data_IF_192493742813
#
_entry.id   IF_192493742813
#
_cell.length_a   1.000
_cell.length_b   1.000
_cell.length_c   1.000
_cell.angle_alpha   90.00
_cell.angle_beta   90.00
_cell.angle_gamma   90.00
#
_symmetry.space_group_name_H-M   'P 1'
#
loop_
_entity.id
_entity.type
_entity.pdbx_description
1 polymer ?
#
# COMPACT_ATOMS: atom_id res chain seq x y z
N UNK A 1 22.59 2.90 3.72
CA UNK A 1 21.93 1.61 3.46
C UNK A 1 21.43 1.25 5.33
N UNK A 2 22.23 0.50 6.13
CA UNK A 2 21.57 0.44 7.59
C UNK A 2 20.83 1.66 8.48
N UNK A 3 21.25 3.08 8.09
CA UNK A 3 20.36 4.13 8.78
C UNK A 3 19.16 3.90 7.94
N UNK A 4 18.62 4.21 6.71
CA UNK A 4 17.73 3.93 6.10
C UNK A 4 17.16 2.41 6.23
N UNK A 5 17.24 1.76 7.14
CA UNK A 5 16.85 0.50 7.20
C UNK A 5 16.36 0.84 8.66
N UNK A 6 16.93 1.62 9.62
CA UNK A 6 16.33 1.73 11.23
C UNK A 6 15.37 2.44 10.80
N UNK A 7 15.47 3.74 10.16
CA UNK A 7 14.14 4.54 10.05
C UNK A 7 12.96 4.12 9.40
N UNK A 8 13.47 3.37 8.28
CA UNK A 8 12.08 2.15 7.55
C UNK A 8 11.31 1.85 8.92
N UNK A 9 12.23 0.69 9.56
CA UNK A 9 11.63 0.16 10.74
C UNK A 9 10.92 1.09 11.79
N UNK A 10 11.41 1.87 12.37
CA UNK A 10 11.20 3.20 13.09
C UNK A 10 9.56 3.60 12.89
N UNK A 11 9.74 4.42 11.53
CA UNK A 11 8.42 4.81 10.77
C UNK A 11 7.64 3.80 10.84
N UNK A 12 7.38 2.41 10.50
CA UNK A 12 6.55 0.75 10.24
C UNK A 12 6.51 0.58 11.22
N UNK A 13 6.82 0.72 12.32
CA UNK A 13 6.50 0.69 13.77
C UNK A 13 5.15 1.60 14.08
N UNK A 14 5.58 2.68 13.90
CA UNK A 14 4.38 3.67 14.01
C UNK A 14 3.14 3.29 13.23
N UNK A 15 3.34 2.99 11.87
CA UNK A 15 2.47 2.59 10.80
C UNK A 15 1.63 1.56 11.16
N UNK A 16 2.08 0.98 11.90
CA UNK A 16 1.17 -0.58 12.73
C UNK A 16 0.11 0.26 13.37
N UNK A 17 0.02 1.26 14.25
CA UNK A 17 -0.70 2.26 15.05
C UNK A 17 -1.78 2.57 14.09
N UNK A 18 -0.90 3.26 13.03
CA UNK A 18 -2.10 3.84 11.79
C UNK A 18 -2.79 2.91 11.25
N UNK A 19 -2.62 1.77 11.32
CA UNK A 19 -3.30 0.54 10.40
C UNK A 19 -4.22 -0.40 11.23
N UNK A 20 -4.46 0.05 12.74
CA UNK A 20 -4.93 -0.35 13.62
C UNK A 20 -6.18 0.30 13.88
N UNK A 21 -5.68 1.64 14.18
CA UNK A 21 -6.26 2.87 14.21
C UNK A 21 -7.43 3.95 13.50
N UNK A 22 -6.93 3.84 12.20
CA UNK A 22 -7.20 4.74 11.61
C UNK A 22 -8.63 4.17 10.68
N UNK A 23 -8.84 3.30 10.30
CA UNK A 23 -9.75 2.51 10.08
C UNK A 23 -10.73 2.57 11.37
N UNK A 24 -10.48 2.54 12.36
CA UNK A 24 -11.30 2.79 13.73
C UNK A 24 -12.05 4.23 14.46
N UNK A 25 -11.81 5.12 13.25
CA UNK A 25 -11.88 6.30 13.70
C UNK A 25 -10.98 6.41 14.95
N UNK A 26 -10.38 5.76 15.12
CA UNK A 26 -8.98 6.61 16.82
C UNK A 26 -8.17 7.10 16.05
N UNK A 27 -7.73 8.10 17.46
CA UNK A 27 -6.86 9.31 17.27
C UNK A 27 -5.51 8.04 16.83
N UNK A 28 -4.54 8.79 15.87
CA UNK A 28 -3.02 7.82 15.86
C UNK A 28 -2.12 8.34 16.59
N UNK A 29 -2.35 10.13 17.36
CA UNK A 29 -1.29 10.23 18.68
C UNK A 29 -1.61 9.70 19.78
N UNK A 30 -2.97 9.87 20.26
CA UNK A 30 -3.47 9.36 21.81
C UNK A 30 -4.47 8.85 21.55
N UNK A 31 -4.00 7.77 22.79
CA UNK A 31 -3.31 7.57 23.80
C UNK A 31 -1.89 6.75 23.11
N UNK A 32 -0.58 6.69 24.69
CA UNK A 32 0.13 6.14 24.12
C UNK A 32 -0.09 4.28 23.77
N UNK A 33 0.65 2.97 22.90
CA UNK A 33 0.52 2.39 22.40
C UNK A 33 0.38 1.24 23.97
N UNK A 34 -0.57 0.62 24.01
CA UNK A 34 -1.17 -0.41 25.01
C UNK A 34 -0.95 -1.92 24.99
N UNK A 35 -1.01 -3.09 25.70
CA UNK A 35 -1.12 -4.05 25.54
C UNK A 35 -2.96 -4.51 25.40
N UNK A 36 -3.27 -4.90 24.37
CA UNK A 36 -4.94 -4.63 24.15
C UNK A 36 -5.89 -5.83 25.32
N UNK A 37 -4.63 -6.67 25.92
CA UNK A 37 -5.12 -7.93 26.79
C UNK A 37 -5.53 -6.97 28.37
N UNK A 38 -4.08 -6.38 28.59
CA UNK A 38 -4.11 -6.24 30.35
C UNK A 38 -3.58 -4.84 30.54
N UNK A 39 -3.83 -4.20 29.09
CA UNK A 39 -4.48 -2.35 29.51
C UNK A 39 -2.61 -1.96 30.00
N UNK A 40 -1.52 -2.88 30.06
CA UNK A 40 0.01 -2.14 30.57
C UNK A 40 0.53 -1.24 29.43
N UNK A 41 1.02 0.17 29.17
CA UNK A 41 1.33 0.81 28.56
C UNK A 41 2.92 -0.04 28.10
N UNK A 42 2.96 0.22 26.76
CA UNK A 42 4.31 -0.07 26.26
C UNK A 42 5.34 0.41 26.39
N UNK A 43 6.60 0.34 26.86
CA UNK A 43 7.59 0.77 27.89
C UNK A 43 8.56 1.11 26.14
N UNK A 44 9.55 2.14 25.93
CA UNK A 44 10.03 2.76 24.95
C UNK A 44 10.96 1.66 24.48
N UNK A 45 11.54 0.93 25.25
CA UNK A 45 12.12 -0.25 25.05
C UNK A 45 11.80 -1.58 24.36
N UNK A 46 10.55 -1.75 24.88
CA UNK A 46 9.48 -3.28 24.52
C UNK A 46 9.03 -2.23 22.85
N UNK A 47 9.33 -1.14 22.19
CA UNK A 47 8.95 -0.67 21.45
C UNK A 47 9.99 -0.56 20.20
N UNK A 48 10.97 -1.13 20.31
CA UNK A 48 12.33 -1.52 19.45
C UNK A 48 11.51 -1.89 18.43
N UNK A 49 11.58 -1.72 17.06
CA UNK A 49 11.00 -2.48 15.94
C UNK A 49 11.70 -3.57 15.54
N UNK A 50 10.89 -4.95 15.73
CA UNK A 50 11.62 -6.25 15.19
C UNK A 50 11.78 -6.44 16.75
N UNK A 51 12.92 -6.32 17.18
CA UNK A 51 14.30 -6.90 18.41
C UNK A 51 13.46 -6.72 19.60
N UNK A 52 12.30 -6.21 19.86
CA UNK A 52 11.75 -6.25 21.48
C UNK A 52 10.45 -7.38 21.06
N UNK A 53 10.46 -7.61 20.11
CA UNK A 53 9.52 -8.74 19.17
C UNK A 53 10.34 -9.91 19.73
N UNK A 54 11.26 -9.87 19.25
CA UNK A 54 12.08 -11.36 19.42
C UNK A 54 12.91 -11.49 20.42
N UNK A 55 13.19 -10.43 21.57
CA UNK A 55 13.39 -10.83 22.57
C UNK A 55 12.42 -10.93 23.87
N UNK A 56 11.12 -10.71 23.47
CA UNK A 56 10.06 -11.18 24.28
C UNK A 56 9.53 -12.34 23.99
N UNK A 57 10.10 -13.10 23.02
CA UNK A 57 9.41 -14.50 22.20
C UNK A 57 8.06 -14.33 21.67
N UNK A 58 7.43 -12.73 21.35
CA UNK A 58 6.57 -12.46 20.80
C UNK A 58 5.33 -12.34 21.96
N UNK A 59 5.53 -12.10 23.16
CA UNK A 59 4.79 -12.12 24.02
C UNK A 59 4.71 -10.74 25.32
N UNK A 60 3.93 -9.88 25.38
CA UNK A 60 3.50 -8.91 26.73
C UNK A 60 4.38 -9.64 27.69
N UNK A 61 4.98 -8.60 28.05
CA UNK A 61 6.13 -8.61 29.11
C UNK A 61 5.24 -8.78 30.21
N UNK A 62 4.48 -8.40 30.48
CA UNK A 62 3.20 -8.18 31.84
C UNK A 62 2.29 -9.51 31.91
N UNK A 63 1.58 -9.36 30.96
CA UNK A 63 0.63 -10.36 31.29
C UNK A 63 0.85 -11.50 29.95
N UNK A 64 1.83 -11.58 29.36
CA UNK A 64 2.35 -12.89 28.75
C UNK A 64 1.87 -13.37 27.26
N UNK A 65 0.49 -12.88 27.13
CA UNK A 65 -0.30 -13.00 26.23
C UNK A 65 0.34 -12.56 24.59
N UNK A 66 -0.10 -13.38 23.79
CA UNK A 66 0.99 -13.87 22.36
C UNK A 66 1.06 -12.47 21.96
N UNK A 67 2.26 -11.51 21.22
CA UNK A 67 1.92 -10.56 20.25
C UNK A 67 1.88 -10.67 18.71
N UNK A 68 1.23 -10.55 18.23
CA UNK A 68 1.27 -11.19 17.11
C UNK A 68 2.23 -10.67 15.78
N UNK A 69 2.40 -12.09 14.64
CA UNK A 69 3.21 -11.37 14.37
C UNK A 69 3.69 -10.71 13.33
N UNK A 70 2.37 -10.26 12.68
CA UNK A 70 1.84 -9.18 12.03
C UNK A 70 2.38 -8.02 12.34
N UNK A 71 3.30 -7.22 13.48
CA UNK A 71 3.67 -6.35 13.42
C UNK A 71 4.98 -5.81 13.13
N UNK A 72 6.32 -7.26 13.58
CA UNK A 72 7.18 -7.15 13.30
C UNK A 72 7.48 -7.13 11.77
N UNK A 73 6.43 -8.27 11.20
CA UNK A 73 6.51 -8.12 9.88
C UNK A 73 5.95 -6.81 9.15
N UNK A 74 5.32 -6.13 9.39
CA UNK A 74 4.87 -4.74 8.96
C UNK A 74 6.56 -3.79 9.12
N UNK A 75 6.75 -3.90 10.43
CA UNK A 75 8.47 -3.70 10.49
C UNK A 75 9.15 -3.76 9.38
N UNK A 76 9.57 -5.36 8.98
CA UNK A 76 10.42 -5.56 7.93
C UNK A 76 10.24 -5.24 6.90
N UNK A 77 8.99 -5.33 6.23
CA UNK A 77 8.92 -4.90 5.09
C UNK A 77 9.08 -3.35 4.83
N UNK A 78 8.35 -2.32 5.65
CA UNK A 78 8.45 -0.90 5.66
C UNK A 78 10.02 -0.32 5.66
N UNK A 79 10.60 -1.57 6.42
CA UNK A 79 12.27 -0.86 6.36
C UNK A 79 12.86 -1.56 5.01
N UNK A 80 12.45 -2.99 4.61
CA UNK A 80 13.01 -3.18 2.84
C UNK A 80 12.75 -2.31 2.21
N UNK A 81 10.95 -1.77 1.99
CA UNK A 81 10.93 -0.70 1.09
C UNK A 81 11.77 0.78 1.38
N UNK A 82 11.85 1.04 2.29
CA UNK A 82 12.95 1.88 2.21
C UNK A 82 14.36 2.12 2.28
N UNK A 83 14.64 0.98 2.70
CA UNK A 83 15.98 0.93 1.91
C UNK A 83 16.40 0.46 0.32
N UNK A 84 15.02 -0.44 -0.24
CA UNK A 84 15.28 -0.50 -1.71
C UNK A 84 14.75 1.19 -2.59
N UNK A 85 14.65 1.55 -2.03
CA UNK A 85 13.87 3.36 -2.29
C UNK A 85 15.18 3.98 -2.21
N UNK A 86 15.88 4.25 -1.43
CA UNK A 86 17.48 4.68 -0.74
C UNK A 86 18.32 4.26 -1.62
N UNK A 87 18.50 2.73 -2.00
CA UNK A 87 19.10 2.25 -2.81
C UNK A 87 19.01 2.68 -4.18
N UNK A 88 17.81 2.67 -4.76
CA UNK A 88 17.75 3.41 -5.89
C UNK A 88 17.84 5.09 -6.89
N UNK A 89 17.33 5.59 -5.61
CA UNK A 89 17.48 7.13 -5.69
C UNK A 89 18.27 7.82 -4.68
N UNK A 90 19.02 7.02 -4.26
CA UNK A 90 20.13 7.73 -3.01
C UNK A 90 18.79 8.49 -2.00
N UNK A 91 19.89 9.26 -1.08
CA UNK A 91 19.46 10.23 -0.46
C UNK A 91 19.17 11.40 -0.77
N UNK A 92 17.74 11.54 -1.48
CA UNK A 92 17.08 12.62 -1.97
C UNK A 92 15.84 12.92 -1.84
N UNK A 93 15.01 14.44 -2.23
CA UNK A 93 13.60 14.63 -1.77
C UNK A 93 13.06 13.23 -2.93
N UNK A 94 13.48 13.03 -3.92
CA UNK A 94 13.02 12.13 -4.87
C UNK A 94 12.43 10.93 -3.70
N UNK A 95 14.03 10.04 -3.24
CA UNK A 95 13.81 8.92 -2.33
C UNK A 95 12.73 8.78 -1.24
N UNK A 96 12.65 10.72 -0.33
CA UNK A 96 11.61 10.63 0.23
C UNK A 96 10.36 10.40 0.40
N UNK A 97 9.60 11.32 -1.18
CA UNK A 97 8.88 11.33 -1.64
C UNK A 97 7.76 9.80 -1.75
N UNK A 98 8.98 8.97 -2.44
CA UNK A 98 8.99 7.20 -3.04
C UNK A 98 8.73 6.47 -1.90
N UNK A 99 9.38 6.56 -0.78
CA UNK A 99 9.45 6.23 0.28
C UNK A 99 7.71 6.82 1.21
N UNK A 100 7.33 7.36 1.28
CA UNK A 100 6.62 7.72 2.01
C UNK A 100 4.99 6.95 1.02
N UNK A 101 5.19 7.41 -0.45
CA UNK A 101 4.25 6.74 -1.13
C UNK A 101 4.44 4.91 -1.03
N UNK A 102 5.39 4.63 -1.10
CA UNK A 102 5.72 3.21 -0.87
C UNK A 102 4.78 2.25 0.51
N UNK A 103 5.31 3.33 1.84
CA UNK A 103 4.95 2.95 2.81
C UNK A 103 3.02 3.13 2.74
N UNK A 104 2.71 4.22 2.56
CA UNK A 104 1.16 4.42 2.18
C UNK A 104 0.24 3.20 1.28
N UNK A 105 1.46 2.83 0.56
CA UNK A 105 0.86 1.59 0.29
C UNK A 105 0.51 0.06 0.57
N UNK A 106 2.28 0.00 1.56
CA UNK A 106 1.49 -0.98 2.52
C UNK A 106 0.72 -0.83 3.79
N UNK A 107 0.58 0.34 4.24
CA UNK A 107 -0.64 0.59 5.15
C UNK A 107 -2.05 0.29 4.43
N UNK A 108 -2.22 1.21 3.10
CA UNK A 108 -3.78 0.45 2.31
C UNK A 108 -3.90 -0.69 2.26
N UNK A 109 -2.69 -2.00 1.67
CA UNK A 109 -2.84 -2.71 1.47
C UNK A 109 -3.36 -3.65 2.91
N UNK A 110 -2.74 -3.06 4.12
CA UNK A 110 -2.83 -3.83 5.01
C UNK A 110 -4.77 -3.44 5.80
N UNK A 111 -4.54 -1.89 5.81
CA UNK A 111 -6.61 -2.12 6.28
C UNK A 111 -7.33 -2.30 5.68
N UNK A 112 -7.13 -2.40 3.88
CA UNK A 112 -7.70 -3.35 2.78
C UNK A 112 -7.77 -4.85 2.96
N UNK A 113 -7.09 -5.27 3.62
CA UNK A 113 -6.77 -6.74 4.02
C UNK A 113 -8.07 -7.46 4.89
N UNK A 114 -7.98 -6.21 6.05
CA UNK A 114 -8.11 -6.27 7.17
C UNK A 114 -10.32 -6.23 7.28
N UNK A 115 -10.15 -4.87 6.46
CA UNK A 115 -11.48 -4.28 6.55
C UNK A 115 -12.14 -4.06 5.36
N UNK A 116 -11.19 -4.07 4.00
CA UNK A 116 -12.01 -4.10 2.84
C UNK A 116 -11.90 -2.37 2.45
N UNK A 117 -11.87 -1.47 3.06
CA UNK A 117 -11.36 -0.05 2.86
C UNK A 117 -10.64 0.42 2.93
N UNK A 118 -10.28 1.39 2.04
CA UNK A 118 -9.35 2.27 1.60
C UNK A 118 -9.18 3.64 2.24
N UNK A 119 -8.59 4.40 3.15
CA UNK A 119 -8.97 5.41 3.72
C UNK A 119 -8.69 6.70 3.09
N UNK A 120 -10.03 7.39 2.92
CA UNK A 120 -9.78 8.84 1.94
C UNK A 120 -8.47 9.87 2.63
N UNK A 121 -8.33 9.58 3.93
CA UNK A 121 -7.39 10.55 4.91
C UNK A 121 -5.82 9.94 4.48
N UNK A 122 -5.58 8.81 3.12
CA UNK A 122 -4.57 8.81 2.76
C UNK A 122 -4.51 9.24 1.33
N UNK A 123 -5.45 8.80 0.46
CA UNK A 123 -5.59 8.93 -1.11
C UNK A 123 -5.56 10.56 -1.44
N UNK A 124 -6.78 11.07 -0.85
CA UNK A 124 -6.93 12.32 -0.81
C UNK A 124 -5.75 13.61 -1.06
N UNK A 125 -4.85 13.32 0.73
CA UNK A 125 -3.55 14.04 0.68
C UNK A 125 -2.60 13.92 -0.50
N UNK A 126 -2.47 12.11 -0.31
CA UNK A 126 -1.62 11.62 -1.37
C UNK A 126 -1.66 12.16 -2.76
N UNK A 127 -2.65 12.25 -3.52
CA UNK A 127 -3.37 12.79 -4.65
C UNK A 127 -2.59 14.27 -4.91
N UNK A 128 -3.21 15.03 -3.66
CA UNK A 128 -2.60 16.35 -4.11
C UNK A 128 -1.01 16.69 -3.76
N UNK A 129 -0.41 15.84 -2.56
CA UNK A 129 0.80 15.99 -2.28
C UNK A 129 1.75 15.60 -3.78
N UNK A 130 1.69 14.22 -4.12
CA UNK A 130 1.73 13.84 -5.63
C UNK A 130 1.74 14.85 -6.55
N UNK A 131 1.04 15.55 -6.36
CA UNK A 131 0.55 16.91 -7.59
C UNK A 131 1.37 18.32 -7.50
N UNK A 132 1.56 18.38 -5.86
CA UNK A 132 2.19 19.54 -5.76
C UNK A 132 4.09 19.11 -5.58
N UNK A 133 4.04 18.04 -5.74
CA UNK A 133 5.46 17.61 -5.53
C UNK A 133 5.84 16.87 -6.37
N UNK A 134 5.17 17.02 -7.95
CA UNK A 134 5.91 15.98 -9.32
C UNK A 134 7.18 16.82 -9.97
N UNK A 135 7.40 18.15 -9.28
CA UNK A 135 9.01 18.12 -9.78
C UNK A 135 10.29 17.38 -9.19
N UNK A 136 10.18 16.73 -7.91
CA UNK A 136 10.79 15.98 -7.42
C UNK A 136 10.75 14.38 -7.94
N UNK A 137 10.15 13.95 -8.47
CA UNK A 137 9.06 12.63 -8.98
C UNK A 137 9.70 12.73 -10.39
N UNK A 138 9.50 11.20 -11.03
CA UNK A 138 9.90 11.26 -12.40
C UNK A 138 9.11 11.39 -13.36
N UNK A 139 7.44 11.47 -13.40
CA UNK A 139 6.78 11.94 -14.41
C UNK A 139 7.10 12.86 -14.69
N UNK A 140 6.59 13.68 -15.35
CA UNK A 140 6.31 15.15 -15.59
C UNK A 140 4.64 15.57 -15.27
N UNK A 141 4.46 16.92 -15.32
CA UNK A 141 3.62 16.97 -14.16
C UNK A 141 1.75 17.01 -15.47
N UNK A 142 2.16 17.66 -16.56
CA UNK A 142 0.99 16.50 -17.44
C UNK A 142 0.91 15.15 -17.22
N UNK A 143 1.91 14.38 -17.35
CA UNK A 143 1.89 12.98 -16.87
C UNK A 143 1.25 12.60 -15.93
N UNK A 144 1.73 13.01 -14.46
CA UNK A 144 1.02 12.98 -13.70
C UNK A 144 -0.46 13.35 -13.06
N UNK A 145 -0.69 14.57 -13.60
CA UNK A 145 -2.18 15.17 -14.19
C UNK A 145 -3.19 13.87 -14.73
N UNK A 146 -2.34 13.33 -16.00
CA UNK A 146 -3.43 12.92 -16.67
C UNK A 146 -3.59 11.18 -16.39
N UNK A 147 -2.57 10.95 -15.41
CA UNK A 147 -1.99 9.46 -14.35
C UNK A 147 -3.56 9.83 -13.50
N UNK A 148 -3.42 10.38 -12.78
CA UNK A 148 -4.31 10.85 -12.06
C UNK A 148 -5.73 10.59 -12.67
N UNK A 149 -6.16 11.41 -13.52
CA UNK A 149 -7.50 11.27 -14.29
C UNK A 149 -7.46 9.51 -15.39
N UNK A 150 -6.34 9.32 -15.82
CA UNK A 150 -6.65 7.91 -16.27
C UNK A 150 -6.79 6.94 -14.93
N UNK A 151 -6.46 7.06 -14.08
CA UNK A 151 -6.56 5.79 -13.05
C UNK A 151 -7.74 6.05 -12.45
N UNK A 152 -8.37 7.20 -12.05
CA UNK A 152 -9.26 7.66 -11.63
C UNK A 152 -10.87 6.94 -13.00
N UNK A 153 -10.82 7.39 -13.78
CA UNK A 153 -11.93 7.46 -14.93
C UNK A 153 -11.88 5.79 -15.38
N UNK A 154 -10.75 4.95 -15.42
CA UNK A 154 -10.66 3.66 -16.04
C UNK A 154 -11.35 2.49 -14.52
N UNK A 155 -10.61 3.02 -13.51
CA UNK A 155 -11.52 2.08 -12.33
C UNK A 155 -13.20 2.64 -12.40
N UNK A 156 -13.47 4.09 -12.38
CA UNK A 156 -15.08 4.29 -12.47
C UNK A 156 -15.60 3.64 -13.44
N UNK A 157 -15.16 3.79 -15.03
CA UNK A 157 -15.70 3.50 -16.01
C UNK A 157 -15.93 1.79 -16.12
N UNK A 158 -15.21 0.83 -15.25
CA UNK A 158 -15.30 -0.47 -15.28
C UNK A 158 -16.12 -0.79 -14.55
N UNK A 159 -16.29 0.16 -13.41
CA UNK A 159 -17.07 -0.15 -11.89
C UNK A 159 -18.60 0.16 -12.21
N UNK A 160 -18.50 1.50 -12.81
CA UNK A 160 -19.58 1.96 -13.79
C UNK A 160 -20.62 0.69 -14.97
N UNK A 161 -19.81 0.15 -15.86
CA UNK A 161 -20.28 -0.32 -16.78
C UNK A 161 -20.67 -1.95 -16.06
N UNK A 162 -19.87 -2.40 -14.93
CA UNK A 162 -20.50 -3.47 -14.07
C UNK A 162 -21.67 -3.19 -13.71
N UNK A 163 -22.07 -1.74 -13.13
CA UNK A 163 -23.01 -1.34 -11.98
C UNK A 163 -24.50 -1.99 -13.26
N UNK A 164 -23.96 -0.97 -14.61
CA UNK A 164 -24.98 -1.07 -15.15
C UNK A 164 -25.46 -2.28 -16.14
N UNK A 165 -25.04 -2.88 -16.15
CA UNK A 165 -24.90 -4.68 -17.03
C UNK A 165 -25.39 -5.62 -15.59
N UNK A 166 -25.60 -5.78 -14.02
CA UNK A 166 -25.86 -6.20 -13.38
C UNK A 166 -26.72 -5.96 -11.92
N UNK A 167 -26.62 -4.46 -12.25
CA UNK A 167 -27.31 -3.75 -11.40
C UNK A 167 -26.65 -3.39 -9.86
N UNK A 168 -25.48 -4.62 -9.50
CA UNK A 168 -25.02 -4.78 -8.76
C UNK A 168 -23.59 -3.72 -8.43
N UNK A 169 -23.27 -3.00 -7.27
CA UNK A 169 -21.79 -1.96 -7.32
C UNK A 169 -20.72 -2.77 -7.32
N UNK A 170 -20.01 -2.79 -8.23
CA UNK A 170 -18.98 -3.33 -9.00
C UNK A 170 -17.34 -3.24 -8.27
N UNK A 171 -17.22 -1.98 -7.79
CA UNK A 171 -15.99 -1.31 -7.34
C UNK A 171 -15.92 -0.51 -6.23
N UNK A 172 -15.75 -0.56 -5.29
CA UNK A 172 -15.21 0.57 -4.01
C UNK A 172 -15.30 1.86 -4.30
N UNK A 173 -15.38 2.88 -3.77
CA UNK A 173 -15.38 3.97 -4.17
C UNK A 173 -13.83 4.97 -3.70
N UNK A 174 -13.35 3.65 -3.04
CA UNK A 174 -11.62 3.88 -2.48
C UNK A 174 -11.14 3.26 -3.47
N UNK A 175 -10.75 2.67 -4.07
CA UNK A 175 -10.32 1.98 -5.26
C UNK A 175 -9.71 2.97 -6.33
N UNK A 176 -11.24 3.31 -6.67
CA UNK A 176 -10.91 4.51 -7.60
C UNK A 176 -10.10 5.87 -7.07
N UNK A 177 -10.32 6.05 -5.85
CA UNK A 177 -9.46 7.01 -5.36
C UNK A 177 -8.50 6.92 -5.57
N UNK A 178 -7.86 5.50 -4.92
CA UNK A 178 -6.58 5.01 -4.80
C UNK A 178 -5.68 5.15 -6.27
N UNK A 179 -6.50 4.34 -7.42
CA UNK A 179 -6.25 4.84 -8.57
C UNK A 179 -5.78 6.05 -9.11
N UNK A 180 -6.33 7.36 -8.90
CA UNK A 180 -6.53 8.37 -8.81
C UNK A 180 -4.71 8.83 -7.94
N UNK A 181 -4.53 8.15 -6.82
CA UNK A 181 -3.24 8.56 -6.49
C UNK A 181 -2.02 8.24 -7.18
N UNK A 182 -2.14 6.63 -7.07
CA UNK A 182 -1.35 6.11 -7.76
C UNK A 182 -0.72 6.53 -9.65
N UNK A 183 -1.91 7.12 -10.09
CA UNK A 183 -1.79 7.89 -11.17
C UNK A 183 -1.11 9.41 -11.35
N UNK A 184 -1.22 10.09 -10.18
CA UNK A 184 -0.60 11.32 -9.90
C UNK A 184 0.65 10.82 -9.47
N UNK A 185 0.98 9.62 -9.08
CA UNK A 185 2.50 9.46 -8.67
C UNK A 185 3.27 8.62 -9.30
N UNK A 186 2.59 8.02 -10.50
CA UNK A 186 3.56 7.01 -10.87
C UNK A 186 3.18 7.54 -12.64
N UNK A 187 2.36 8.03 -12.96
CA UNK A 187 1.83 8.82 -14.44
C UNK A 187 1.01 7.95 -15.22
N UNK A 188 0.57 8.31 -16.32
CA UNK A 188 -0.43 7.93 -16.62
C UNK A 188 0.15 5.94 -17.60
N UNK A 189 0.99 5.45 -17.87
CA UNK A 189 1.67 4.83 -18.66
C UNK A 189 1.63 3.28 -16.85
N UNK A 190 1.83 4.52 -15.80
CA UNK A 190 1.87 3.50 -15.16
C UNK A 190 0.92 2.96 -14.35
N UNK A 191 0.15 3.92 -14.08
CA UNK A 191 -1.37 3.28 -13.60
C UNK A 191 -1.91 2.31 -14.15
N UNK A 192 -2.06 2.69 -15.41
CA UNK A 192 -2.35 1.93 -16.44
C UNK A 192 -2.31 0.25 -16.17
N UNK A 193 -0.38 -0.01 -16.38
CA UNK A 193 0.48 -1.71 -15.68
C UNK A 193 0.05 -1.69 -14.33
N UNK A 194 -0.32 -0.45 -13.46
CA UNK A 194 -0.72 -1.14 -12.02
C UNK A 194 -1.74 -1.91 -12.01
N UNK A 195 -3.11 -0.99 -13.08
CA UNK A 195 -4.05 -1.57 -12.48
C UNK A 195 -4.09 -3.26 -13.63
N UNK A 196 -3.26 -3.24 -14.20
CA UNK A 196 -3.46 -4.70 -14.99
C UNK A 196 -2.67 -6.03 -14.40
N UNK A 197 -1.43 -5.53 -13.43
CA UNK A 197 -0.67 -6.16 -12.83
C UNK A 197 -2.00 -6.47 -11.81
N UNK A 198 -2.36 -5.39 -11.01
CA UNK A 198 -3.37 -5.84 -9.66
C UNK A 198 -4.47 -6.69 -9.62
N UNK A 199 -5.02 -6.40 -11.02
CA UNK A 199 -6.07 -7.33 -11.68
C UNK A 199 -5.57 -8.28 -12.09
N UNK A 200 -4.75 -8.79 -12.44
CA UNK A 200 -4.33 -10.51 -12.65
C UNK A 200 -4.07 -10.83 -11.77
N UNK A 201 -3.02 -10.40 -10.38
CA UNK A 201 -2.74 -10.88 -9.56
C UNK A 201 -4.01 -11.15 -8.54
N UNK A 202 -5.34 -10.33 -8.26
CA UNK A 202 -6.29 -10.35 -7.89
C UNK A 202 -7.36 -11.52 -8.74
N UNK A 203 -7.27 -11.48 -10.07
CA UNK A 203 -8.08 -12.62 -10.79
C UNK A 203 -7.10 -13.91 -10.38
N UNK A 204 -6.18 -14.38 -10.51
CA UNK A 204 -5.21 -15.42 -9.98
C UNK A 204 -5.62 -15.86 -8.43
N UNK A 205 -5.63 -15.03 -7.91
CA UNK A 205 -6.04 -15.06 -6.50
C UNK A 205 -7.50 -15.76 -5.91
N UNK A 206 -8.43 -14.68 -6.89
CA UNK A 206 -9.86 -15.33 -6.91
C UNK A 206 -10.18 -16.77 -7.71
N UNK A 207 -9.81 -16.91 -8.34
CA UNK A 207 -9.21 -18.36 -9.00
C UNK A 207 -8.67 -19.62 -8.07
N UNK A 208 -7.81 -19.06 -7.67
CA UNK A 208 -7.12 -20.34 -6.27
C UNK A 208 -7.88 -20.41 -5.46
N UNK A 209 -8.81 -19.71 -4.80
CA UNK A 209 -9.54 -19.01 -3.63
C UNK A 209 -10.95 -20.20 -3.86
N UNK A 210 -11.69 -20.17 -5.22
CA UNK A 210 -12.77 -21.11 -5.74
C UNK A 210 -12.47 -22.55 -5.66
N UNK A 211 -11.11 -22.23 -6.66
CA UNK A 211 -10.11 -23.76 -6.61
C UNK A 211 -10.26 -24.77 -5.36
N UNK A 212 -9.75 -23.99 -4.10
CA UNK A 212 -10.01 -24.48 -2.65
C UNK A 212 -11.05 -25.09 -2.14
N UNK A 213 -11.78 -24.19 -2.80
CA UNK A 213 -13.50 -24.09 -1.51
C UNK A 213 -13.36 -23.33 -0.87
N UNK A 214 -12.45 -22.36 -1.08
CA UNK A 214 -12.82 -21.25 0.47
C UNK A 214 -13.50 -19.96 -0.33
N UNK A 215 -13.55 -19.93 -1.42
CA UNK A 215 -14.74 -18.81 -2.16
C UNK A 215 -15.65 -19.01 -3.39
N UNK A 216 -16.54 -17.94 -3.31
CA UNK A 216 -17.50 -18.49 -3.65
C UNK A 216 -17.36 -17.47 -5.07
N UNK A 217 -18.33 -17.58 -6.30
CA UNK A 217 -18.55 -16.22 -7.46
C UNK A 217 -18.39 -14.82 -7.09
N UNK A 218 -19.05 -14.73 -6.00
CA UNK A 218 -19.56 -13.12 -4.85
C UNK A 218 -18.88 -12.70 -4.03
N UNK A 219 -17.84 -13.82 -3.65
CA UNK A 219 -17.01 -13.06 -2.46
C UNK A 219 -16.29 -11.99 -3.06
N UNK A 220 -16.19 -10.83 -2.18
CA UNK A 220 -15.88 -9.40 -2.38
C UNK A 220 -14.29 -9.83 -2.01
N UNK A 221 -13.24 -9.80 -2.86
CA UNK A 221 -11.79 -9.63 -2.79
C UNK A 221 -11.46 -8.40 -2.57
N UNK A 222 -10.66 -8.11 -1.65
CA UNK A 222 -10.14 -6.78 -1.22
C UNK A 222 -9.71 -5.94 -2.54
N UNK A 223 -9.75 -5.62 -3.41
CA UNK A 223 -8.99 -4.81 -4.73
C UNK A 223 -7.77 -4.20 -4.49
N UNK A 224 -7.59 -3.41 -3.35
CA UNK A 224 -6.47 -2.49 -2.69
C UNK A 224 -5.38 -2.92 -2.16
N UNK A 225 -5.71 -4.62 -1.78
CA UNK A 225 -4.29 -5.57 -1.61
C UNK A 225 -3.64 -5.74 -2.61
N UNK A 226 -4.38 -5.87 -3.63
CA UNK A 226 -3.55 -6.23 -5.25
C UNK A 226 -3.03 -5.03 -5.66
N UNK A 227 -3.81 -4.01 -5.84
CA UNK A 227 -3.69 -2.12 -6.02
C UNK A 227 -2.32 -1.83 -5.72
N UNK A 228 -2.27 -2.32 -4.12
CA UNK A 228 -0.94 -1.44 -3.58
C UNK A 228 0.47 -2.08 -3.63
N UNK A 229 0.35 -3.10 -3.78
CA UNK A 229 1.78 -3.78 -4.16
C UNK A 229 2.08 -3.53 -5.73
N UNK A 230 1.62 -3.93 -6.63
CA UNK A 230 0.93 -3.94 -8.09
C UNK A 230 2.16 -2.25 -7.92
N UNK A 231 1.06 -0.90 -7.61
CA UNK A 231 2.23 0.15 -7.84
C UNK A 231 2.85 0.16 -7.30
N UNK A 232 3.79 -0.63 -6.03
CA UNK A 232 5.18 -0.31 -6.11
C UNK A 232 6.00 -1.01 -6.81
N UNK A 233 5.71 -2.72 -6.87
CA UNK A 233 5.87 -2.90 -8.50
C UNK A 233 6.26 -2.45 -9.45
N UNK A 234 5.19 -1.50 -10.31
CA UNK A 234 5.45 -0.39 -10.89
C UNK A 234 6.42 1.05 -10.67
N UNK A 235 6.89 1.39 -9.45
CA UNK A 235 7.73 2.18 -9.38
C UNK A 235 8.82 1.41 -9.22
N UNK A 236 9.36 0.73 -9.21
CA UNK A 236 10.59 0.18 -9.66
C UNK A 236 11.06 -0.84 -10.86
N UNK A 237 9.57 -1.08 -11.27
CA UNK A 237 10.17 -1.80 -12.41
C UNK A 237 9.30 -1.32 -13.87
N UNK A 238 8.33 -0.62 -13.66
CA UNK A 238 7.66 0.01 -14.83
C UNK A 238 7.92 0.24 -16.07
N UNK A 239 9.39 1.04 -15.88
CA UNK A 239 9.67 1.51 -16.80
C UNK A 239 10.64 0.15 -17.85
N UNK A 240 10.85 -0.51 -16.88
CA UNK A 240 11.33 -2.08 -17.86
C UNK A 240 10.54 -2.52 -18.38
N UNK A 241 9.42 -2.88 -17.74
CA UNK A 241 8.37 -3.80 -18.24
C UNK A 241 7.50 -2.97 -19.10
N UNK A 242 7.44 -1.79 -19.10
CA UNK A 242 6.96 -1.11 -20.45
C UNK A 242 7.60 -1.22 -21.98
N UNK A 243 9.37 -1.06 -21.59
CA UNK A 243 9.63 -0.77 -22.63
C UNK A 243 10.22 -2.74 -23.07
N UNK A 244 9.83 -3.86 -22.21
CA UNK A 244 10.06 -5.07 -22.73
C UNK A 244 9.10 -5.35 -23.20
N UNK A 245 7.72 -4.95 -22.97
CA UNK A 245 6.41 -5.29 -23.36
C UNK A 245 6.24 -4.59 -25.11
N UNK A 246 6.78 -3.27 -25.10
CA UNK A 246 7.02 -2.70 -26.62
C UNK A 246 8.47 -3.25 -27.17
N UNK A 247 9.29 -3.96 -27.01
CA UNK A 247 10.24 -4.74 -27.67
C UNK A 247 9.80 -5.70 -28.38
N UNK A 248 8.90 -6.56 -27.70
CA UNK A 248 8.17 -7.67 -28.08
C UNK A 248 7.26 -7.39 -28.89
N UNK A 249 6.29 -6.52 -28.86
CA UNK A 249 5.73 -6.45 -30.02
C UNK A 249 5.78 -5.56 -31.64
N UNK A 250 7.06 -4.51 -30.93
CA UNK A 250 7.83 -3.62 -32.44
C UNK A 250 9.26 -4.49 -33.05
N UNK A 251 9.34 -5.61 -32.63
CA UNK A 251 10.56 -6.83 -33.22
C UNK A 251 10.30 -6.70 -34.04
N UNK A 252 10.19 -6.38 -35.41
CA UNK A 252 10.46 -6.47 -36.84
C UNK A 252 11.54 -6.06 -37.74
#
# INVERSE_FOLDING_TARGET
>A
MILAGIYGALISSFLNVVIYRLPRGQSIVSPPSRCPNCGARVRPWDNIPIVSWLILGGRCRDCRNPISIRYPIVEAVGSILVVLVVYRWGVTPTAAIYAAFSLSMLVIMMIDLDHQIIPDAITIPGTVLALVLVNWTEPTWVDALIGAVAGFVVLYGVGEAYHRSTGIEGMGGGDIKLAAYMGAMLGWKGVLLTIFIGAFAGSLAGIAAMLIGKGHRRTALPFGTFLAPAAVITLFYGQALIEAYLSLIFRR
#
